data_IF_067234998801
#
_entry.id   IF_067234998801
#
_cell.length_a   1.000
_cell.length_b   1.000
_cell.length_c   1.000
_cell.angle_alpha   90.00
_cell.angle_beta   90.00
_cell.angle_gamma   90.00
#
_symmetry.space_group_name_H-M   'P 1'
#
loop_
_entity.id
_entity.type
_entity.pdbx_description
1 polymer ?
#
# COMPACT_ATOMS: atom_id res chain seq x y z
N UNK A 1 20.43 -41.37 -30.65
CA UNK A 1 19.16 -40.48 -30.83
C UNK A 1 19.06 -40.74 -29.30
N UNK A 2 19.36 -39.85 -28.91
CA UNK A 2 19.32 -38.92 -27.52
C UNK A 2 18.33 -37.66 -27.01
N UNK A 3 17.77 -37.91 -26.56
CA UNK A 3 16.86 -37.40 -26.21
C UNK A 3 16.70 -36.59 -25.52
N UNK A 4 16.93 -35.35 -25.30
CA UNK A 4 16.99 -34.18 -23.86
C UNK A 4 16.13 -34.48 -23.08
N UNK A 5 16.50 -34.18 -21.66
CA UNK A 5 15.02 -33.97 -20.67
C UNK A 5 15.24 -32.65 -20.40
N UNK A 6 14.01 -32.42 -20.48
CA UNK A 6 13.67 -31.10 -20.24
C UNK A 6 13.65 -31.14 -18.45
N UNK A 7 14.63 -30.28 -17.79
CA UNK A 7 14.44 -30.14 -16.48
C UNK A 7 13.24 -29.25 -15.85
N UNK A 8 12.45 -29.64 -15.59
CA UNK A 8 11.02 -29.12 -14.56
C UNK A 8 11.85 -27.77 -13.87
N UNK A 9 11.85 -26.76 -14.14
CA UNK A 9 12.34 -25.68 -13.32
C UNK A 9 11.32 -24.82 -12.43
N UNK A 10 11.39 -25.59 -11.57
CA UNK A 10 10.35 -24.83 -10.29
C UNK A 10 10.57 -23.45 -10.36
N UNK A 11 9.66 -23.21 -10.23
CA UNK A 11 9.22 -21.25 -9.91
C UNK A 11 10.11 -20.93 -8.47
N UNK A 12 11.52 -20.23 -9.00
CA UNK A 12 11.72 -20.00 -7.31
C UNK A 12 11.05 -19.30 -6.90
N UNK A 13 10.58 -19.32 -5.68
CA UNK A 13 9.94 -18.84 -4.69
C UNK A 13 10.98 -17.52 -4.44
N UNK A 14 11.05 -16.41 -4.54
CA UNK A 14 11.81 -15.22 -4.35
C UNK A 14 11.68 -14.61 -2.51
N UNK A 15 11.96 -15.14 -2.19
CA UNK A 15 12.02 -14.78 -0.54
C UNK A 15 13.15 -13.60 -0.66
N UNK A 16 12.63 -12.77 -1.12
CA UNK A 16 13.47 -11.23 -0.53
C UNK A 16 13.66 -11.17 0.69
N UNK A 17 14.91 -11.08 0.83
CA UNK A 17 15.47 -10.99 2.02
C UNK A 17 15.65 -9.16 2.24
N UNK A 18 15.09 -8.92 3.52
CA UNK A 18 15.04 -7.24 4.04
C UNK A 18 16.53 -7.02 3.48
N UNK A 19 17.44 -7.71 3.92
CA UNK A 19 19.40 -7.55 3.31
C UNK A 19 18.97 -6.65 1.82
N UNK A 20 18.38 -7.09 0.94
CA UNK A 20 18.68 -6.69 -0.31
C UNK A 20 18.21 -5.20 -0.68
N UNK A 21 18.07 -4.33 0.72
CA UNK A 21 17.98 -2.91 0.54
C UNK A 21 18.42 -2.40 2.05
N UNK A 22 20.14 -1.94 1.43
CA UNK A 22 20.29 -0.86 2.68
C UNK A 22 19.40 0.09 3.42
N UNK A 23 19.22 0.11 4.31
CA UNK A 23 18.23 1.32 5.47
C UNK A 23 16.95 1.41 5.30
N UNK A 24 16.18 0.46 4.54
CA UNK A 24 14.73 0.05 4.34
C UNK A 24 14.71 -0.49 5.99
N UNK A 25 13.42 -0.61 6.70
CA UNK A 25 13.01 -1.71 7.74
C UNK A 25 11.67 -1.75 7.25
N UNK A 26 11.32 -3.57 6.95
CA UNK A 26 9.86 -3.71 6.64
C UNK A 26 9.22 -3.29 7.89
N UNK A 27 7.59 -3.18 7.16
CA UNK A 27 7.27 -3.18 8.34
C UNK A 27 6.55 -3.75 9.15
N UNK A 28 6.42 -3.96 10.83
CA UNK A 28 6.14 -4.34 12.24
C UNK A 28 4.80 -5.16 11.35
N UNK A 29 5.16 -6.31 11.84
CA UNK A 29 3.99 -7.67 11.62
C UNK A 29 2.68 -7.68 11.99
N UNK A 30 2.51 -6.71 12.99
CA UNK A 30 1.64 -6.22 13.94
C UNK A 30 0.62 -4.89 12.80
N UNK A 31 1.27 -4.23 12.68
CA UNK A 31 1.03 -2.97 11.35
C UNK A 31 -0.10 -3.76 10.31
N UNK A 32 0.50 -4.77 9.71
CA UNK A 32 0.49 -5.54 8.62
C UNK A 32 -0.38 -6.59 8.92
N UNK A 33 -0.57 -7.05 9.87
CA UNK A 33 -1.62 -7.82 10.60
C UNK A 33 -3.23 -7.01 11.02
N UNK A 34 -3.13 -6.01 11.36
CA UNK A 34 -4.00 -4.64 11.48
C UNK A 34 -3.99 -4.28 9.99
N UNK A 35 -3.48 -4.10 9.06
CA UNK A 35 -3.98 -3.58 7.83
C UNK A 35 -4.63 -4.51 7.51
N UNK A 36 -4.41 -5.93 7.11
CA UNK A 36 -5.09 -6.99 6.48
C UNK A 36 -6.67 -7.50 7.19
N UNK A 37 -6.50 -7.11 8.58
CA UNK A 37 -8.03 -7.57 9.12
C UNK A 37 -8.73 -6.45 8.69
N UNK A 38 -8.35 -5.15 8.89
CA UNK A 38 -8.83 -3.92 8.30
C UNK A 38 -9.64 -3.94 6.92
N UNK A 39 -8.60 -4.50 6.60
CA UNK A 39 -9.30 -4.70 5.01
C UNK A 39 -10.48 -5.86 4.54
N UNK A 40 -10.26 -6.99 4.97
CA UNK A 40 -11.30 -8.15 5.72
C UNK A 40 -12.72 -7.56 6.37
N UNK A 41 -12.45 -6.34 7.26
CA UNK A 41 -13.91 -5.92 7.21
C UNK A 41 -14.11 -4.81 6.63
N UNK A 42 -13.26 -4.47 5.82
CA UNK A 42 -13.69 -3.18 4.75
C UNK A 42 -14.86 -3.05 4.28
N UNK A 43 -15.18 -4.26 3.05
CA UNK A 43 -16.73 -4.59 2.43
C UNK A 43 -17.30 -5.73 2.62
N UNK A 44 -18.18 -6.22 2.52
CA UNK A 44 -18.98 -7.80 2.45
C UNK A 44 -18.40 -7.86 1.21
N UNK A 45 -17.95 -9.31 1.04
CA UNK A 45 -17.50 -9.62 -0.48
C UNK A 45 -19.03 -10.36 -1.18
N UNK A 46 -19.36 -10.72 -2.34
CA UNK A 46 -20.08 -11.90 -2.71
C UNK A 46 -19.39 -13.44 -2.63
N UNK A 47 -20.36 -14.06 -1.84
CA UNK A 47 -20.34 -15.60 -1.20
C UNK A 47 -19.20 -16.44 -2.76
N UNK A 48 -18.77 -16.16 -3.12
CA UNK A 48 -17.61 -16.91 -4.08
C UNK A 48 -16.54 -17.43 -3.70
N UNK A 49 -15.79 -16.66 -3.41
CA UNK A 49 -14.45 -17.26 -2.76
C UNK A 49 -13.89 -16.31 -1.45
N UNK A 50 -14.35 -16.76 0.05
CA UNK A 50 -13.93 -15.82 0.73
C UNK A 50 -12.16 -15.70 0.76
N UNK A 51 -11.40 -14.43 0.89
CA UNK A 51 -10.46 -14.43 0.89
C UNK A 51 -10.00 -14.50 2.39
N UNK A 52 -8.90 -15.57 2.28
CA UNK A 52 -8.36 -16.00 3.63
C UNK A 52 -7.25 -14.29 4.11
N UNK A 53 -7.38 -14.15 5.40
CA UNK A 53 -6.61 -13.52 5.61
C UNK A 53 -4.78 -13.73 5.62
N UNK A 54 -4.50 -14.69 5.47
CA UNK A 54 -3.21 -15.33 5.33
C UNK A 54 -3.00 -14.76 3.87
N UNK A 55 -3.72 -14.60 2.22
CA UNK A 55 -3.34 -14.25 1.38
C UNK A 55 -3.23 -12.80 1.08
N UNK A 56 -4.25 -11.52 1.84
CA UNK A 56 -4.29 -10.49 2.22
C UNK A 56 -2.61 -10.11 3.16
N UNK A 57 -2.23 -10.66 4.05
CA UNK A 57 -1.13 -10.69 4.93
C UNK A 57 0.28 -10.54 4.09
N UNK A 58 0.04 -11.79 3.05
CA UNK A 58 0.96 -11.75 2.27
C UNK A 58 1.32 -10.81 0.70
N UNK A 59 0.23 -10.40 0.46
CA UNK A 59 0.07 -9.28 -0.10
C UNK A 59 0.68 -7.97 -0.20
N UNK A 60 0.10 -7.85 1.19
CA UNK A 60 0.68 -6.26 2.23
C UNK A 60 1.94 -6.37 2.31
N UNK A 61 2.87 -7.35 2.61
CA UNK A 61 3.75 -7.75 3.28
C UNK A 61 4.80 -7.58 1.79
N UNK A 62 4.70 -8.49 0.67
CA UNK A 62 5.07 -8.12 -0.28
C UNK A 62 5.06 -6.66 -0.90
N UNK A 63 4.13 -5.80 -1.47
CA UNK A 63 3.73 -4.89 -2.14
C UNK A 63 4.42 -3.58 -1.20
N UNK A 64 4.73 -4.02 0.37
CA UNK A 64 4.97 -2.60 1.18
C UNK A 64 6.81 -2.94 1.23
N UNK A 65 7.05 -3.95 1.16
CA UNK A 65 8.34 -4.78 1.33
C UNK A 65 8.92 -4.17 -0.41
N UNK A 66 8.51 -4.13 -1.55
CA UNK A 66 9.05 -3.62 -3.05
C UNK A 66 8.63 -2.29 -3.04
N UNK A 67 7.88 -1.85 -2.40
CA UNK A 67 7.57 -0.73 -2.70
C UNK A 67 8.36 0.60 -1.44
N UNK A 68 8.78 -0.14 -0.78
CA UNK A 68 9.88 0.22 0.88
C UNK A 68 8.95 1.19 1.47
N UNK A 69 7.47 1.18 1.61
CA UNK A 69 6.34 1.30 2.25
C UNK A 69 6.79 2.05 3.65
N UNK A 70 7.36 3.31 4.35
CA UNK A 70 7.36 3.42 5.87
C UNK A 70 6.04 3.16 6.34
N UNK A 71 6.17 3.07 7.78
CA UNK A 71 4.91 3.23 8.62
C UNK A 71 4.26 4.36 8.68
N UNK A 72 4.69 5.40 8.22
CA UNK A 72 4.03 6.60 8.32
C UNK A 72 2.79 6.38 6.65
N UNK A 73 3.48 6.07 5.95
CA UNK A 73 2.85 5.97 4.78
C UNK A 73 1.88 4.84 4.72
N UNK A 74 1.99 4.02 5.36
CA UNK A 74 0.96 2.91 5.75
C UNK A 74 -0.12 3.55 7.06
N UNK A 75 0.13 3.80 8.05
CA UNK A 75 -0.82 4.90 9.09
C UNK A 75 -1.68 5.39 8.02
N UNK A 76 -1.42 6.39 7.47
CA UNK A 76 -2.18 7.84 6.44
C UNK A 76 -3.10 6.86 5.45
N UNK A 77 -2.15 5.99 4.75
CA UNK A 77 -3.12 4.99 4.26
C UNK A 77 -4.64 4.49 4.80
N UNK A 78 -4.25 4.21 5.95
CA UNK A 78 -5.30 3.29 6.82
C UNK A 78 -6.27 4.52 7.07
N UNK A 79 -5.67 5.68 7.47
CA UNK A 79 -6.61 7.01 7.66
C UNK A 79 -7.57 6.85 6.74
N UNK A 80 -7.32 6.97 5.11
CA UNK A 80 -7.89 6.97 4.00
C UNK A 80 -8.74 5.44 4.19
N UNK A 81 -8.09 4.40 3.82
CA UNK A 81 -9.03 3.43 4.26
C UNK A 81 -10.56 3.52 4.87
N UNK A 82 -10.18 4.31 6.23
CA UNK A 82 -11.12 4.85 6.99
C UNK A 82 -12.13 5.64 5.81
N UNK A 83 -12.02 6.73 5.59
CA UNK A 83 -12.85 7.85 4.79
C UNK A 83 -13.82 7.30 3.94
N UNK A 84 -12.42 6.48 2.99
CA UNK A 84 -13.28 5.11 1.97
C UNK A 84 -14.55 4.49 2.27
N UNK A 85 -14.36 3.62 3.82
CA UNK A 85 -15.09 3.01 4.25
C UNK A 85 -16.68 3.95 4.66
N UNK A 86 -16.59 5.26 5.39
CA UNK A 86 -17.30 6.54 5.81
C UNK A 86 -18.07 6.37 4.71
N UNK A 87 -17.43 7.21 3.39
CA UNK A 87 -17.97 7.87 1.89
C UNK A 87 -18.96 6.64 1.34
N UNK A 88 -18.87 5.04 1.27
CA UNK A 88 -19.19 4.39 0.85
C UNK A 88 -20.71 3.95 0.94
N UNK A 89 -21.59 3.74 0.43
CA UNK A 89 -23.27 3.30 0.46
C UNK A 89 -23.03 2.40 1.90
N UNK A 90 -23.95 1.89 2.45
CA UNK A 90 -24.25 1.00 3.30
C UNK A 90 -24.66 -0.03 2.78
N UNK A 91 -25.19 -0.33 1.98
CA UNK A 91 -25.19 -1.39 1.00
C UNK A 91 -24.36 -1.68 -0.09
N UNK A 92 -23.03 -1.35 -0.03
CA UNK A 92 -21.43 -1.39 -0.61
C UNK A 92 -21.29 -2.86 -0.84
N UNK A 93 -20.72 -3.26 -1.94
CA UNK A 93 -20.77 -5.13 -1.85
C UNK A 93 -19.22 -5.01 -3.14
N UNK A 94 -18.75 -5.47 -2.45
CA UNK A 94 -17.00 -5.97 -2.83
C UNK A 94 -17.07 -6.71 -3.91
N UNK A 95 -16.16 -6.37 -4.94
CA UNK A 95 -15.77 -7.91 -5.80
C UNK A 95 -14.43 -8.26 -4.92
N UNK A 96 -14.05 -9.76 -5.39
CA UNK A 96 -12.82 -10.10 -5.40
C UNK A 96 -11.58 -9.69 -5.15
N UNK A 97 -11.07 -8.29 -6.09
CA UNK A 97 -10.21 -7.89 -6.04
C UNK A 97 -10.15 -6.29 -5.37
N UNK A 98 -11.46 -5.96 -4.88
CA UNK A 98 -11.80 -4.57 -4.16
C UNK A 98 -10.77 -4.32 -3.29
N UNK A 99 -10.19 -5.21 -1.94
CA UNK A 99 -9.32 -5.18 -1.15
C UNK A 99 -7.76 -5.04 -1.52
N UNK A 100 -7.69 -5.59 -2.70
CA UNK A 100 -6.21 -5.19 -3.24
C UNK A 100 -6.04 -3.90 -3.78
N UNK A 101 -7.07 -3.63 -5.18
CA UNK A 101 -7.49 -2.63 -5.49
C UNK A 101 -7.08 -1.20 -4.38
N UNK A 102 -8.09 -1.29 -3.42
CA UNK A 102 -8.12 -0.61 -1.97
C UNK A 102 -6.49 0.09 -1.26
N UNK A 103 -6.03 -1.17 -1.13
CA UNK A 103 -4.75 -1.19 -0.51
C UNK A 103 -4.05 -0.64 -1.65
N UNK A 104 -3.75 -1.16 -2.64
CA UNK A 104 -3.21 -0.30 -3.92
C UNK A 104 -2.99 1.26 -4.04
N UNK A 105 -4.18 1.29 -3.74
CA UNK A 105 -4.65 2.64 -4.21
C UNK A 105 -4.21 4.01 -2.72
N UNK A 106 -5.22 3.78 -1.74
CA UNK A 106 -4.51 3.85 -0.56
C UNK A 106 -3.08 4.16 -0.12
N UNK A 107 -2.30 3.36 -0.82
CA UNK A 107 -0.41 3.43 -0.68
C UNK A 107 -0.35 4.07 -1.27
N UNK A 108 -0.34 4.43 -2.94
CA UNK A 108 -0.26 5.02 -3.50
C UNK A 108 -0.19 6.47 -3.31
N UNK A 109 -2.02 7.15 -2.52
CA UNK A 109 -2.17 8.16 -2.68
C UNK A 109 -1.57 8.33 -1.44
N UNK A 110 -1.19 7.71 -0.47
CA UNK A 110 -0.49 8.01 1.01
C UNK A 110 0.94 8.29 0.77
N UNK A 111 1.72 7.70 -0.04
CA UNK A 111 2.81 8.11 -0.75
C UNK A 111 3.14 9.22 -1.33
N UNK A 112 2.05 9.58 -2.20
CA UNK A 112 2.26 11.04 -2.79
C UNK A 112 1.68 12.21 -2.54
N UNK A 113 1.17 12.20 -0.98
CA UNK A 113 0.66 13.03 0.08
C UNK A 113 2.09 13.36 0.61
N UNK A 114 2.61 12.10 1.28
CA UNK A 114 3.60 12.62 2.14
C UNK A 114 4.68 12.99 1.74
N UNK A 115 5.29 12.53 0.83
CA UNK A 115 5.96 13.15 -0.50
C UNK A 115 6.33 14.45 -0.96
N UNK A 116 4.45 14.71 -1.01
CA UNK A 116 4.82 16.02 -1.88
C UNK A 116 4.64 17.14 -0.98
N UNK A 117 4.08 16.71 0.32
CA UNK A 117 4.27 17.45 1.21
C UNK A 117 5.99 17.89 2.11
N UNK A 118 6.50 16.91 1.91
CA UNK A 118 7.97 17.20 2.18
C UNK A 118 8.59 17.66 1.50
N UNK A 119 8.39 17.59 -0.07
CA UNK A 119 9.14 18.47 -0.97
C UNK A 119 8.60 19.71 -1.16
N UNK A 120 7.77 20.48 -0.67
CA UNK A 120 6.73 21.36 -0.49
C UNK A 120 7.60 22.22 0.82
N UNK A 121 7.78 21.54 1.32
CA UNK A 121 8.60 22.04 3.04
C UNK A 121 9.86 22.48 2.70
N UNK A 122 10.80 21.72 2.04
CA UNK A 122 11.75 21.50 1.94
C UNK A 122 12.18 22.72 0.94
N UNK A 123 11.57 23.50 -0.11
CA UNK A 123 11.56 24.18 -0.96
C UNK A 123 11.81 25.32 0.33
N UNK A 124 10.98 25.73 1.08
CA UNK A 124 10.77 27.12 2.29
C UNK A 124 12.37 26.94 2.87
N UNK A 125 13.12 25.85 2.82
CA UNK A 125 14.51 25.72 3.53
C UNK A 125 15.23 25.55 2.13
N UNK A 126 16.39 26.76 2.20
CA UNK A 126 17.35 27.18 0.92
C UNK A 126 18.10 25.48 0.77
N UNK A 127 18.42 24.92 2.00
CA UNK A 127 19.31 23.60 2.08
C UNK A 127 18.51 22.44 0.89
N UNK A 128 19.03 22.95 -0.20
CA UNK A 128 19.36 22.13 -1.48
C UNK A 128 20.78 21.17 -0.95
N UNK A 129 20.01 20.13 -0.72
CA UNK A 129 20.83 18.82 0.06
C UNK A 129 20.41 17.56 -1.01
N UNK A 130 21.65 17.37 -1.90
CA UNK A 130 21.90 15.77 -3.20
C UNK A 130 21.12 14.56 -2.59
N UNK A 131 20.68 14.59 -1.36
CA UNK A 131 19.56 13.79 -0.23
C UNK A 131 18.23 13.71 -0.71
N UNK A 132 17.90 14.49 -1.08
CA UNK A 132 16.33 14.72 -1.89
C UNK A 132 15.91 14.11 -3.28
N UNK A 133 16.76 13.83 -4.14
CA UNK A 133 17.09 13.49 -5.18
C UNK A 133 16.90 12.00 -5.23
N UNK A 134 18.22 11.53 -4.29
CA UNK A 134 18.23 10.00 -3.97
C UNK A 134 16.81 9.33 -3.28
N UNK A 135 16.52 10.02 -2.42
CA UNK A 135 14.96 9.98 -1.89
C UNK A 135 13.84 9.67 -2.85
N UNK A 136 13.45 10.89 -3.96
CA UNK A 136 12.72 10.51 -5.21
C UNK A 136 12.92 9.20 -5.76
N UNK A 137 13.83 8.28 -6.09
CA UNK A 137 14.12 7.69 -6.37
C UNK A 137 12.99 6.24 -5.90
N UNK A 138 12.47 6.50 -5.02
CA UNK A 138 12.02 5.98 -3.89
C UNK A 138 10.90 5.75 -3.74
N UNK A 139 9.82 7.16 -4.55
CA UNK A 139 8.61 7.72 -4.10
C UNK A 139 7.55 6.36 -4.74
N UNK A 140 6.21 5.83 -4.36
CA UNK A 140 5.59 5.00 -5.13
C UNK A 140 4.81 6.17 -5.88
N UNK A 141 4.80 5.76 -7.12
CA UNK A 141 4.52 6.52 -8.47
C UNK A 141 4.13 5.14 -8.91
N UNK A 142 2.67 5.91 -10.08
CA UNK A 142 1.91 5.39 -10.70
C UNK A 142 2.87 4.14 -11.80
N UNK A 143 3.91 5.03 -12.34
CA UNK A 143 4.53 3.91 -13.08
C UNK A 143 5.29 2.99 -12.56
N UNK A 144 5.84 3.07 -11.28
CA UNK A 144 6.71 2.26 -9.97
C UNK A 144 5.78 1.58 -9.94
N UNK A 145 5.01 1.44 -9.48
CA UNK A 145 3.46 0.52 -8.55
C UNK A 145 2.83 -0.18 -10.13
N UNK A 146 2.94 -0.17 -11.46
CA UNK A 146 2.78 -0.76 -12.48
C UNK A 146 3.95 -1.58 -12.98
N UNK A 147 5.54 -1.23 -12.57
CA UNK A 147 6.49 -1.90 -12.78
C UNK A 147 6.04 -3.14 -11.77
N UNK A 148 5.91 -2.66 -10.60
CA UNK A 148 6.09 -3.52 -9.26
C UNK A 148 5.11 -5.19 -9.44
N UNK A 149 3.50 -4.31 -10.26
CA UNK A 149 2.85 -5.27 -10.55
C UNK A 149 2.16 -5.52 -11.91
N UNK A 150 3.82 -5.98 -12.62
CA UNK A 150 3.36 -5.98 -13.86
C UNK A 150 2.22 -7.11 -14.20
N UNK A 151 2.86 -8.18 -13.74
CA UNK A 151 1.40 -9.29 -14.36
C UNK A 151 -0.13 -9.25 -13.86
N UNK A 152 -0.01 -8.33 -13.02
CA UNK A 152 -1.64 -7.87 -12.22
C UNK A 152 -2.21 -6.69 -12.65
N UNK A 153 -1.64 -5.43 -13.16
CA UNK A 153 -2.49 -4.17 -13.54
C UNK A 153 -1.26 -3.30 -14.44
N UNK A 154 -1.61 -2.95 -15.34
CA UNK A 154 -1.36 -2.00 -16.30
C UNK A 154 -1.39 -0.31 -16.21
N UNK A 155 -0.43 0.84 -16.56
CA UNK A 155 -0.01 1.57 -15.77
C UNK A 155 -1.91 2.49 -15.99
N UNK A 156 -2.58 1.83 -16.95
CA UNK A 156 -3.97 2.34 -17.28
C UNK A 156 -4.80 2.11 -16.44
N UNK A 157 -4.71 1.08 -15.51
CA UNK A 157 -5.79 0.68 -14.56
C UNK A 157 -5.25 1.20 -13.16
N UNK A 158 -4.04 1.28 -13.00
CA UNK A 158 -3.63 2.01 -11.54
C UNK A 158 -3.82 3.42 -11.55
N UNK A 159 -3.21 4.18 -13.03
CA UNK A 159 -4.51 5.07 -12.90
C UNK A 159 -5.70 5.40 -12.65
N UNK A 160 -6.50 5.00 -12.79
CA UNK A 160 -7.88 4.17 -13.23
C UNK A 160 -8.08 4.42 -11.35
N UNK A 161 -7.24 3.57 -10.74
CA UNK A 161 -7.85 2.79 -9.62
C UNK A 161 -7.61 4.36 -9.01
N UNK A 162 -6.36 4.91 -8.32
CA UNK A 162 -6.43 6.16 -8.02
C UNK A 162 -7.39 6.95 -7.94
N UNK A 163 -7.69 7.56 -9.78
CA UNK A 163 -8.66 8.21 -9.58
C UNK A 163 -9.75 8.07 -8.99
N UNK A 164 -10.18 7.20 -8.84
CA UNK A 164 -11.25 6.73 -8.37
C UNK A 164 -11.36 6.51 -6.76
N UNK A 165 -10.41 5.91 -6.26
CA UNK A 165 -10.04 6.29 -4.87
C UNK A 165 -10.30 8.03 -4.74
N UNK A 166 -9.81 8.35 -5.00
CA UNK A 166 -9.66 9.93 -4.71
C UNK A 166 -10.79 10.47 -5.37
N UNK A 167 -11.86 10.04 -6.18
CA UNK A 167 -13.33 10.30 -6.00
C UNK A 167 -14.17 9.95 -4.96
N UNK A 168 -13.72 8.39 -4.56
CA UNK A 168 -14.62 8.45 -2.83
C UNK A 168 -14.46 8.98 -1.92
N UNK A 169 -13.08 9.27 -1.55
CA UNK A 169 -12.64 10.08 -0.53
C UNK A 169 -13.33 11.28 -0.70
N UNK A 170 -13.13 11.81 -1.44
CA UNK A 170 -13.91 13.53 -2.06
C UNK A 170 -12.68 14.39 -2.09
N UNK A 171 -11.61 13.69 -2.43
CA UNK A 171 -9.93 14.66 -2.42
C UNK A 171 -9.49 14.90 -1.07
N UNK A 172 -10.25 14.39 -0.04
CA UNK A 172 -9.50 14.84 1.08
C UNK A 172 -8.87 14.12 1.70
N UNK A 173 -7.58 14.62 1.23
CA UNK A 173 -6.05 14.13 1.44
C UNK A 173 -5.45 14.36 2.43
N UNK A 174 -5.79 15.49 2.86
CA UNK A 174 -4.86 16.39 4.30
C UNK A 174 -4.71 15.02 5.20
N UNK A 175 -3.90 15.26 5.77
CA UNK A 175 -3.71 14.62 7.34
C UNK A 175 -2.57 15.16 8.16
N UNK A 176 -3.24 15.85 9.45
CA UNK A 176 -1.96 16.36 10.16
C UNK A 176 -1.93 14.98 11.12
N UNK A 177 -0.88 16.23 11.80
CA UNK A 177 -0.18 14.59 13.08
C UNK A 177 -1.43 14.46 13.84
N UNK A 178 -2.05 15.23 14.27
CA UNK A 178 -3.21 15.10 15.41
C UNK A 178 -4.02 14.07 14.95
N UNK A 179 -4.41 14.24 13.73
CA UNK A 179 -5.58 12.64 12.98
C UNK A 179 -4.46 11.59 13.03
N UNK A 180 -3.03 11.68 13.10
CA UNK A 180 -2.69 10.52 13.14
C UNK A 180 -2.28 10.25 14.51
N UNK A 181 -1.99 10.75 15.28
CA UNK A 181 -2.09 10.37 16.64
C UNK A 181 -3.73 9.88 17.27
N UNK A 182 -4.17 10.78 16.70
CA UNK A 182 -5.93 10.15 17.26
C UNK A 182 -6.35 8.71 16.58
N UNK A 183 -5.48 8.56 15.65
CA UNK A 183 -5.66 7.11 14.86
C UNK A 183 -5.09 5.95 15.45
N UNK A 184 -3.83 6.33 15.91
CA UNK A 184 -2.99 5.24 16.70
C UNK A 184 -3.55 5.07 18.13
N UNK A 185 -4.07 6.32 18.63
CA UNK A 185 -4.50 6.19 20.34
C UNK A 185 -6.21 5.30 20.39
N UNK A 186 -6.76 5.41 19.06
CA UNK A 186 -8.28 4.57 18.92
C UNK A 186 -7.82 3.36 18.50
N UNK A 187 -6.68 2.93 17.66
CA UNK A 187 -6.45 1.64 17.84
C UNK A 187 -5.17 1.06 18.17
N UNK A 188 -4.81 1.49 19.58
CA UNK A 188 -3.53 1.46 20.42
C UNK A 188 -3.61 0.17 20.83
N UNK A 189 -4.82 -0.48 21.29
CA UNK A 189 -4.90 -2.10 21.78
C UNK A 189 -4.90 -3.09 20.82
N UNK A 190 -5.11 -3.27 19.37
CA UNK A 190 -4.81 -3.74 18.51
C UNK A 190 -3.51 -3.63 17.96
N UNK A 191 -2.76 -2.33 17.70
CA UNK A 191 -1.29 -1.63 17.08
C UNK A 191 -0.32 -2.57 18.59
N UNK A 192 -0.94 -3.13 19.37
CA UNK A 192 -0.07 -2.96 20.88
C UNK A 192 1.11 -1.98 21.12
N UNK A 193 0.46 -0.59 21.43
CA UNK A 193 1.25 0.52 21.51
C UNK A 193 0.67 0.71 22.73
#
# INVERSE_FOLDING_TARGET
>A
MNQPKDKDKKPEDDQLSASDYPGYRPLPSILVDFFALTMCDFLPTKPIQERTTPELIYFIQKITCHARVSCHIAVVALIYIDRCKEALPKNAVGDQDTAHRTVLAALLVASKFLHGTRWASSQLTDECTDKADEDRQYWLTNRRLSTLLRSMYTLQQINQLERSFLSVIDYKCWVDSCQVQDYLIRHRQELML
#
